data_IF_782596925434
#
_entry.id   IF_782596925434
#
_cell.length_a   1.000
_cell.length_b   1.000
_cell.length_c   1.000
_cell.angle_alpha   90.00
_cell.angle_beta   90.00
_cell.angle_gamma   90.00
#
_symmetry.space_group_name_H-M   'P 1'
#
loop_
_entity.id
_entity.type
_entity.pdbx_description
1 polymer ?
#
# COMPACT_ATOMS: atom_id res chain seq x y z
N UNK A 1 -1.59 -14.85 -29.74
CA UNK A 1 -0.93 -13.75 -30.57
C UNK A 1 -1.25 -12.26 -29.46
N UNK A 2 -2.51 -11.83 -29.86
CA UNK A 2 -2.06 -10.52 -29.16
C UNK A 2 -1.72 -10.59 -27.46
N UNK A 3 -2.10 -11.48 -26.49
CA UNK A 3 -2.24 -11.68 -25.11
C UNK A 3 -0.41 -11.90 -24.97
N UNK A 4 -0.10 -12.92 -26.14
CA UNK A 4 1.47 -13.50 -25.76
C UNK A 4 2.12 -12.35 -26.22
N UNK A 5 1.92 -11.12 -26.90
CA UNK A 5 2.98 -10.33 -27.36
C UNK A 5 2.97 -9.45 -26.28
N UNK A 6 1.49 -8.85 -25.62
CA UNK A 6 1.38 -8.02 -24.25
C UNK A 6 2.16 -8.24 -23.39
N UNK A 7 1.84 -10.25 -23.17
CA UNK A 7 2.62 -10.49 -22.13
C UNK A 7 4.51 -10.58 -21.87
N UNK A 8 4.96 -10.69 -23.08
CA UNK A 8 6.30 -10.43 -23.18
C UNK A 8 6.39 -8.96 -23.23
N UNK A 9 6.33 -8.50 -23.77
CA UNK A 9 6.41 -6.66 -23.69
C UNK A 9 6.80 -6.47 -22.32
N UNK A 10 5.21 -6.79 -21.24
CA UNK A 10 5.23 -6.30 -20.02
C UNK A 10 6.30 -7.32 -19.31
N UNK A 11 7.02 -7.92 -19.67
CA UNK A 11 7.79 -8.87 -18.95
C UNK A 11 9.20 -8.68 -19.21
N UNK A 12 9.46 -8.64 -20.16
CA UNK A 12 10.93 -7.88 -20.61
C UNK A 12 11.01 -5.87 -19.92
N UNK A 13 9.93 -5.42 -19.90
CA UNK A 13 9.75 -3.83 -19.51
C UNK A 13 9.71 -3.88 -17.98
N UNK A 14 9.45 -5.03 -17.49
CA UNK A 14 9.46 -5.30 -15.51
C UNK A 14 11.11 -5.72 -15.57
N UNK A 15 11.52 -6.42 -16.15
CA UNK A 15 13.02 -6.95 -16.56
C UNK A 15 13.88 -5.78 -16.56
N UNK A 16 13.79 -5.19 -17.20
CA UNK A 16 14.42 -3.80 -17.87
C UNK A 16 14.42 -3.08 -16.44
N UNK A 17 13.36 -2.84 -16.20
CA UNK A 17 13.22 -1.80 -15.10
C UNK A 17 13.56 -2.38 -13.31
N UNK A 18 13.36 -3.71 -13.47
CA UNK A 18 14.54 -4.45 -12.44
C UNK A 18 16.10 -4.51 -12.29
N UNK A 19 16.49 -4.38 -13.29
CA UNK A 19 17.68 -4.37 -13.92
C UNK A 19 18.58 -2.97 -13.78
N UNK A 20 17.54 -2.36 -13.80
CA UNK A 20 18.11 -0.46 -13.75
C UNK A 20 17.67 0.19 -12.09
N UNK A 21 17.33 -0.82 -11.00
CA UNK A 21 17.56 -1.06 -9.56
C UNK A 21 18.92 -1.38 -9.00
N UNK A 22 19.63 -0.89 -8.23
CA UNK A 22 20.16 -0.85 -7.78
C UNK A 22 20.36 -1.36 -6.12
N UNK A 23 18.86 -1.38 -5.47
CA UNK A 23 19.01 -2.18 -4.15
C UNK A 23 19.08 -3.39 -4.64
N UNK A 24 19.87 -4.05 -2.77
CA UNK A 24 20.35 -5.47 -3.13
C UNK A 24 18.62 -5.93 -2.05
N UNK A 25 17.64 -4.97 -1.07
CA UNK A 25 16.88 -5.28 -0.31
C UNK A 25 15.63 -5.34 -0.85
N UNK A 26 14.80 -6.04 -0.70
CA UNK A 26 13.55 -5.86 -1.13
C UNK A 26 12.75 -6.03 0.13
N UNK A 27 11.64 -4.97 0.25
CA UNK A 27 10.24 -5.17 0.70
C UNK A 27 9.41 -6.48 -0.11
N UNK A 28 9.14 -7.40 1.27
CA UNK A 28 8.27 -8.90 0.73
C UNK A 28 7.55 -8.88 1.47
N UNK A 29 6.07 -9.44 1.05
CA UNK A 29 4.96 -9.14 1.03
C UNK A 29 4.29 -10.57 1.13
N UNK A 30 5.22 -11.41 0.29
CA UNK A 30 4.80 -12.51 -0.41
C UNK A 30 3.54 -12.66 -1.33
N UNK A 31 3.20 -11.46 -1.28
CA UNK A 31 1.94 -10.60 -2.72
C UNK A 31 2.91 -11.23 -3.99
N UNK A 32 1.90 -10.91 -5.09
CA UNK A 32 2.25 -10.79 -6.51
C UNK A 32 3.23 -9.77 -6.84
N UNK A 33 3.09 -9.00 -6.48
CA UNK A 33 3.83 -7.89 -6.83
C UNK A 33 5.24 -7.94 -6.45
N UNK A 34 5.51 -8.22 -5.26
CA UNK A 34 6.83 -8.11 -4.98
C UNK A 34 7.26 -9.50 -4.89
N UNK A 35 6.86 -10.57 -5.09
CA UNK A 35 7.11 -11.92 -5.88
C UNK A 35 7.75 -11.93 -7.58
N UNK A 36 7.31 -11.18 -8.03
CA UNK A 36 6.97 -10.61 -9.52
C UNK A 36 8.69 -9.94 -9.36
N UNK A 37 9.03 -9.32 -8.57
CA UNK A 37 10.39 -8.28 -8.29
C UNK A 37 11.15 -9.16 -7.76
N UNK A 38 11.03 -9.81 -7.30
CA UNK A 38 11.73 -10.77 -6.54
C UNK A 38 11.88 -11.88 -8.09
N UNK A 39 11.56 -12.51 -8.32
CA UNK A 39 11.73 -13.33 -9.61
C UNK A 39 12.82 -12.62 -10.55
N UNK A 40 12.97 -11.39 -10.77
CA UNK A 40 13.96 -10.90 -11.52
C UNK A 40 15.12 -9.98 -10.99
N UNK A 41 15.29 -9.81 -9.72
CA UNK A 41 16.50 -9.50 -9.14
C UNK A 41 17.20 -11.01 -8.41
N UNK A 42 16.68 -11.65 -7.91
CA UNK A 42 17.11 -13.19 -7.63
C UNK A 42 18.61 -13.85 -7.88
N UNK A 43 18.66 -13.13 -9.12
CA UNK A 43 20.47 -14.00 -9.83
C UNK A 43 21.46 -12.60 -9.16
N UNK A 44 20.65 -11.33 -8.33
CA UNK A 44 21.60 -10.89 -7.67
C UNK A 44 21.76 -11.25 -6.09
N UNK A 45 21.13 -12.22 -5.81
CA UNK A 45 20.88 -12.40 -4.47
C UNK A 45 21.09 -11.03 -3.31
N UNK A 46 19.61 -10.88 -3.78
CA UNK A 46 18.96 -9.87 -2.58
C UNK A 46 18.95 -10.12 -1.54
N UNK A 47 18.74 -9.61 -0.04
CA UNK A 47 18.47 -9.93 0.92
C UNK A 47 17.07 -9.14 0.51
N UNK A 48 15.65 -10.03 1.86
CA UNK A 48 14.05 -9.47 2.01
C UNK A 48 13.85 -9.37 3.41
N UNK A 49 13.35 -8.38 3.54
CA UNK A 49 12.51 -8.09 4.75
C UNK A 49 11.07 -7.99 5.07
N UNK A 50 10.51 -9.07 5.60
CA UNK A 50 8.97 -8.81 6.03
C UNK A 50 8.75 -8.09 7.12
N UNK A 51 7.66 -7.19 7.34
CA UNK A 51 7.21 -6.59 8.49
C UNK A 51 6.33 -7.49 9.09
N UNK A 52 5.87 -8.01 10.11
CA UNK A 52 5.07 -8.91 10.59
C UNK A 52 4.78 -8.80 12.27
N UNK A 53 3.63 -8.76 12.55
CA UNK A 53 2.81 -8.01 14.20
C UNK A 53 3.34 -9.18 14.72
N UNK A 54 3.03 -9.60 16.17
CA UNK A 54 3.89 -10.70 17.05
C UNK A 54 2.34 -10.66 17.75
N UNK A 55 1.57 -9.54 17.82
CA UNK A 55 0.48 -9.47 18.82
C UNK A 55 -0.57 -9.84 17.54
N UNK A 56 -0.68 -9.31 16.55
CA UNK A 56 -1.77 -9.79 15.81
C UNK A 56 -1.91 -10.79 14.40
N UNK A 57 -2.89 -11.13 14.16
CA UNK A 57 -2.94 -12.47 12.70
C UNK A 57 -2.15 -12.08 11.50
N UNK A 58 -1.61 -12.42 11.37
CA UNK A 58 -0.29 -11.80 9.81
C UNK A 58 -1.00 -13.19 9.27
N UNK A 59 -0.79 -13.32 7.64
CA UNK A 59 -1.28 -13.48 6.90
C UNK A 59 -0.13 -14.10 5.94
N UNK A 60 0.75 -13.10 5.51
CA UNK A 60 1.96 -12.74 4.73
C UNK A 60 2.86 -13.72 5.43
N UNK A 61 3.32 -14.09 6.02
CA UNK A 61 4.21 -14.59 6.74
C UNK A 61 4.81 -16.23 5.96
N UNK A 62 3.50 -16.93 5.77
CA UNK A 62 3.50 -18.29 5.09
C UNK A 62 4.33 -18.26 3.61
N UNK A 63 3.56 -16.57 3.00
CA UNK A 63 3.49 -16.62 1.53
C UNK A 63 5.28 -16.09 1.25
N UNK A 64 5.50 -15.08 2.22
CA UNK A 64 7.37 -14.57 2.32
C UNK A 64 8.06 -15.86 2.30
N UNK A 65 7.95 -17.00 3.32
CA UNK A 65 8.57 -17.83 3.08
C UNK A 65 8.71 -18.65 2.59
N UNK A 66 7.32 -19.09 1.45
CA UNK A 66 7.22 -19.98 -0.16
C UNK A 66 8.48 -19.20 -1.26
N UNK A 67 8.38 -17.74 -1.09
CA UNK A 67 9.08 -17.47 -2.05
C UNK A 67 10.52 -16.81 -1.70
N UNK A 68 11.02 -16.83 -0.20
CA UNK A 68 11.92 -16.98 -0.50
C UNK A 68 12.68 -18.08 -0.80
N UNK A 69 12.21 -19.52 0.06
CA UNK A 69 12.73 -20.89 -0.53
C UNK A 69 12.64 -20.59 -2.27
N UNK A 70 11.54 -20.62 -2.66
CA UNK A 70 11.49 -20.37 -4.70
C UNK A 70 12.85 -19.84 -5.33
N UNK A 71 12.73 -18.84 -4.54
CA UNK A 71 13.55 -17.64 -5.01
C UNK A 71 14.84 -17.55 -4.19
N UNK A 72 15.47 -18.74 -3.61
CA UNK A 72 16.55 -19.03 -3.16
C UNK A 72 17.65 -17.80 -2.57
N UNK A 73 16.56 -16.54 -1.73
CA UNK A 73 16.95 -15.22 -1.53
C UNK A 73 16.82 -15.52 0.51
N UNK A 74 17.69 -14.86 1.32
CA UNK A 74 17.48 -14.60 2.52
C UNK A 74 16.28 -13.91 2.80
N UNK A 75 15.53 -14.51 3.64
CA UNK A 75 14.18 -13.57 4.48
C UNK A 75 14.73 -13.33 5.91
N UNK A 76 14.34 -12.24 6.40
CA UNK A 76 14.45 -11.42 7.33
C UNK A 76 13.09 -11.22 7.79
N UNK A 77 12.62 -11.61 8.81
CA UNK A 77 11.28 -11.43 9.45
C UNK A 77 11.42 -10.64 10.65
N UNK A 78 10.86 -8.76 10.08
CA UNK A 78 11.06 -8.17 11.02
C UNK A 78 10.15 -8.18 11.98
N UNK A 79 9.71 -9.16 13.30
CA UNK A 79 8.70 -8.92 14.36
C UNK A 79 8.79 -7.81 14.69
N UNK A 80 7.17 -7.12 14.94
CA UNK A 80 6.99 -6.08 15.42
C UNK A 80 5.81 -6.08 16.70
N UNK A 81 6.12 -5.38 17.51
CA UNK A 81 5.12 -5.31 19.39
C UNK A 81 4.03 -4.49 18.82
N UNK A 82 2.65 -4.37 19.36
CA UNK A 82 2.02 -3.33 19.20
C UNK A 82 2.71 -2.33 19.55
N UNK A 83 3.90 -2.02 21.00
CA UNK A 83 4.19 -0.74 21.42
C UNK A 83 5.15 -0.30 19.88
N UNK A 84 6.32 -0.90 19.58
CA UNK A 84 6.66 -0.50 17.73
C UNK A 84 5.68 0.02 17.08
N UNK A 85 4.70 -0.59 16.66
CA UNK A 85 3.65 -0.33 15.80
C UNK A 85 3.14 0.93 16.33
N UNK A 86 2.79 1.40 17.67
CA UNK A 86 2.19 2.98 17.98
C UNK A 86 3.08 4.04 18.02
N UNK A 87 4.53 3.48 18.40
CA UNK A 87 5.22 4.81 17.85
C UNK A 87 5.61 5.11 16.57
N UNK A 88 5.62 3.58 15.43
CA UNK A 88 5.86 4.03 14.02
C UNK A 88 4.62 4.99 13.53
N UNK A 89 2.91 4.68 13.84
CA UNK A 89 1.91 5.62 14.00
C UNK A 89 2.39 7.45 14.24
N UNK A 90 3.04 7.35 15.18
CA UNK A 90 3.34 9.12 15.67
C UNK A 90 4.12 9.11 14.53
N UNK A 91 5.56 8.36 14.04
CA UNK A 91 6.20 8.60 13.28
C UNK A 91 5.42 8.97 11.50
N UNK A 92 4.53 7.57 11.42
CA UNK A 92 4.02 8.02 9.97
C UNK A 92 3.49 9.70 9.93
N UNK A 93 2.61 9.52 10.84
CA UNK A 93 1.83 11.11 10.96
C UNK A 93 2.78 12.19 10.62
N UNK A 94 3.67 12.03 11.38
CA UNK A 94 4.57 13.22 11.85
C UNK A 94 4.92 13.39 10.06
N UNK A 95 5.51 12.63 9.25
CA UNK A 95 6.11 12.25 8.04
C UNK A 95 4.98 12.95 7.27
N UNK A 96 4.01 12.04 6.86
CA UNK A 96 2.66 12.21 6.04
C UNK A 96 2.04 13.41 6.44
N UNK A 97 1.66 14.16 7.83
CA UNK A 97 1.09 15.00 7.59
C UNK A 97 -0.66 15.20 8.02
N UNK A 98 -0.77 13.75 7.66
CA UNK A 98 -2.51 13.55 7.90
C UNK A 98 -2.54 12.59 8.49
N UNK A 99 -3.94 11.85 9.10
CA UNK A 99 -4.55 11.32 9.40
C UNK A 99 -5.83 10.39 9.42
N UNK A 100 -5.37 10.12 7.85
CA UNK A 100 -6.51 9.20 6.94
C UNK A 100 -5.49 8.08 7.45
N UNK A 101 -6.78 6.96 8.38
CA UNK A 101 -6.63 5.52 8.97
C UNK A 101 -6.40 4.81 8.25
N UNK A 102 -6.77 4.63 6.76
CA UNK A 102 -6.22 3.60 5.99
C UNK A 102 -4.80 3.65 5.29
N UNK A 103 -4.63 5.26 5.22
CA UNK A 103 -3.33 5.72 4.45
C UNK A 103 -2.35 5.19 5.78
N UNK A 104 -2.15 6.04 6.96
CA UNK A 104 -1.42 5.77 8.01
C UNK A 104 -1.38 3.63 8.34
N UNK A 105 -2.71 3.11 8.41
CA UNK A 105 -2.74 1.65 8.86
C UNK A 105 -1.81 0.93 8.05
N UNK A 106 -1.59 1.53 6.48
CA UNK A 106 -0.79 0.72 5.38
C UNK A 106 0.60 1.24 5.33
N UNK A 107 0.68 2.76 5.61
CA UNK A 107 1.60 2.98 5.88
C UNK A 107 2.95 2.89 6.88
N UNK A 108 2.36 2.56 7.98
CA UNK A 108 2.82 1.95 9.42
C UNK A 108 4.06 0.93 8.95
N UNK A 109 3.41 -0.15 7.82
CA UNK A 109 4.28 -1.43 7.60
C UNK A 109 5.70 -1.23 6.85
N UNK A 110 5.38 0.20 6.25
CA UNK A 110 6.09 0.54 5.21
C UNK A 110 7.08 1.30 5.73
N UNK A 111 6.90 2.47 6.72
CA UNK A 111 7.80 2.88 7.93
C UNK A 111 8.43 2.40 8.48
N UNK A 112 7.93 0.82 8.63
CA UNK A 112 9.01 -0.67 9.50
C UNK A 112 9.93 -0.83 9.12
N UNK A 113 9.69 -1.08 7.46
CA UNK A 113 9.86 -1.98 6.71
C UNK A 113 11.88 -0.79 6.36
N UNK A 114 11.15 0.40 6.18
CA UNK A 114 12.04 1.34 5.70
C UNK A 114 12.89 1.86 6.80
N UNK A 115 12.70 1.91 8.13
CA UNK A 115 13.37 1.87 9.32
C UNK A 115 14.36 0.77 9.47
N UNK A 116 13.88 -0.48 9.36
CA UNK A 116 14.74 -1.26 9.56
C UNK A 116 15.67 -1.74 8.62
N UNK A 117 15.49 -1.11 6.96
CA UNK A 117 17.11 -0.94 6.31
C UNK A 117 17.57 -0.01 6.76
N UNK A 118 16.85 1.29 6.96
CA UNK A 118 18.33 2.57 7.91
C UNK A 118 19.22 1.56 9.02
N UNK A 119 18.52 1.12 9.61
CA UNK A 119 18.82 0.32 11.21
C UNK A 119 19.99 -0.55 10.46
N UNK A 120 19.91 -1.22 9.58
CA UNK A 120 21.03 -2.12 8.66
C UNK A 120 21.99 -1.56 7.86
N UNK A 121 21.71 -0.27 8.18
CA UNK A 121 23.08 0.70 7.03
C UNK A 121 22.82 0.81 5.26
N UNK A 122 21.40 -0.10 5.02
CA UNK A 122 20.73 -0.26 3.61
C UNK A 122 21.01 1.35 3.08
N UNK A 123 20.75 1.81 1.92
CA UNK A 123 21.07 3.06 0.90
C UNK A 123 19.45 3.09 0.51
N UNK A 124 18.98 1.94 0.12
CA UNK A 124 17.94 1.46 -1.19
C UNK A 124 16.64 0.47 -0.35
N UNK A 125 15.81 0.76 -1.04
CA UNK A 125 15.04 -0.59 -0.81
C UNK A 125 14.18 -0.56 -2.01
N UNK A 126 13.91 -1.85 -2.38
CA UNK A 126 12.85 -2.21 -3.80
C UNK A 126 11.59 -2.76 -3.35
N UNK A 127 10.59 -1.73 -3.63
CA UNK A 127 8.92 -2.02 -3.40
C UNK A 127 7.99 -2.04 -4.65
N UNK A 128 7.28 -2.45 -3.95
CA UNK A 128 6.01 -3.01 -5.53
C UNK A 128 5.26 -1.76 -5.39
N UNK A 129 4.93 -0.82 -5.22
CA UNK A 129 4.29 0.65 -5.41
C UNK A 129 3.91 0.61 -6.67
N UNK A 130 2.50 0.67 -7.35
CA UNK A 130 2.31 1.38 -8.61
C UNK A 130 1.79 0.08 -9.46
N UNK A 131 2.04 -1.19 -8.63
CA UNK A 131 1.26 -2.63 -9.48
C UNK A 131 -0.19 -2.23 -9.03
N UNK A 132 -1.09 -2.11 -8.41
CA UNK A 132 -2.38 -2.00 -7.72
C UNK A 132 -2.79 -1.04 -8.68
N UNK A 133 -2.68 -0.07 -9.01
CA UNK A 133 -2.82 1.61 -9.63
C UNK A 133 -3.02 0.78 -11.33
N UNK A 134 -2.14 0.81 -11.55
CA UNK A 134 -1.71 0.85 -12.69
C UNK A 134 -2.31 -0.75 -13.75
N UNK A 135 -2.84 -1.95 -13.13
CA UNK A 135 -2.97 -3.26 -12.95
C UNK A 135 -3.90 -4.02 -12.52
N UNK A 136 -5.40 -2.70 -12.31
CA UNK A 136 -6.09 -3.01 -11.26
C UNK A 136 -6.24 -4.16 -9.92
N UNK A 137 -5.29 -3.66 -8.91
CA UNK A 137 -5.05 -4.78 -8.00
C UNK A 137 -6.22 -4.54 -7.04
N UNK A 138 -6.75 -3.38 -6.81
CA UNK A 138 -7.53 -3.17 -5.26
C UNK A 138 -9.13 -3.38 -6.15
N UNK A 139 -9.75 -4.47 -4.82
CA UNK A 139 -11.24 -5.39 -4.79
C UNK A 139 -12.44 -4.13 -5.20
N UNK A 140 -12.27 -3.08 -4.77
CA UNK A 140 -13.31 -2.02 -5.40
C UNK A 140 -12.98 -2.36 -6.92
N UNK A 141 -12.01 -2.19 -8.00
CA UNK A 141 -11.96 -2.68 -9.21
C UNK A 141 -12.38 -3.70 -9.75
N UNK A 142 -11.93 -4.79 -9.09
CA UNK A 142 -12.75 -6.02 -9.34
C UNK A 142 -13.30 -6.21 -9.34
N UNK A 143 -14.46 -5.56 -8.40
CA UNK A 143 -16.17 -5.45 -8.45
C UNK A 143 -16.52 -4.47 -9.44
N UNK A 144 -16.33 -3.72 -9.57
CA UNK A 144 -16.55 -2.73 -11.38
C UNK A 144 -17.39 -3.43 -12.10
N UNK A 145 -18.09 -2.77 -12.36
CA UNK A 145 -18.75 -3.51 -13.74
C UNK A 145 -17.89 -2.87 -14.57
N UNK A 146 -17.99 -3.74 -15.71
CA UNK A 146 -17.36 -3.41 -16.95
C UNK A 146 -16.62 -2.50 -17.79
N UNK A 147 -17.99 -1.62 -17.98
CA UNK A 147 -18.85 -0.36 -19.06
C UNK A 147 -17.94 0.61 -17.81
N UNK A 148 -17.58 -0.01 -16.57
CA UNK A 148 -16.94 1.67 -15.87
C UNK A 148 -15.66 1.67 -15.11
N UNK A 149 -15.37 0.20 -15.49
CA UNK A 149 -14.12 -0.36 -14.96
C UNK A 149 -12.62 0.68 -15.82
N UNK A 150 -12.72 0.79 -17.03
CA UNK A 150 -11.57 1.30 -17.70
C UNK A 150 -11.53 3.31 -17.05
N UNK A 151 -12.87 3.59 -16.96
CA UNK A 151 -12.54 5.05 -16.14
C UNK A 151 -12.26 5.20 -14.93
N UNK A 152 -12.59 3.78 -14.19
CA UNK A 152 -12.01 4.61 -12.97
C UNK A 152 -10.55 3.99 -12.80
N UNK A 153 -9.80 3.24 -13.58
CA UNK A 153 -9.19 2.87 -13.75
C UNK A 153 -8.05 3.87 -14.34
N UNK A 154 -8.69 4.80 -14.69
CA UNK A 154 -7.91 6.19 -15.45
C UNK A 154 -7.94 6.76 -14.21
N UNK A 155 -8.94 6.88 -13.44
CA UNK A 155 -9.05 8.03 -12.58
C UNK A 155 -8.44 7.63 -11.28
N UNK A 156 -7.73 6.43 -10.88
CA UNK A 156 -7.15 6.12 -10.17
C UNK A 156 -5.51 6.38 -10.16
N UNK A 157 -5.46 5.74 -11.34
CA UNK A 157 -4.12 6.52 -11.95
C UNK A 157 -3.75 7.68 -12.60
N UNK A 158 -4.77 8.55 -12.31
CA UNK A 158 -4.74 10.44 -12.10
C UNK A 158 -4.56 10.80 -10.98
N UNK A 159 -4.48 9.77 -9.78
CA UNK A 159 -4.59 10.26 -8.81
C UNK A 159 -3.57 9.35 -7.82
N UNK A 160 -2.75 8.82 -8.59
CA UNK A 160 -2.02 7.80 -7.74
C UNK A 160 -0.82 8.41 -6.56
N UNK A 161 -0.44 8.38 -5.70
CA UNK A 161 -0.14 8.71 -3.93
C UNK A 161 1.11 7.86 -3.81
N UNK A 162 2.14 7.70 -3.01
CA UNK A 162 2.74 6.78 -2.70
C UNK A 162 3.92 7.72 -1.57
N UNK A 163 3.19 7.52 -0.70
CA UNK A 163 3.17 7.86 0.88
C UNK A 163 5.03 7.24 1.00
N UNK A 164 5.25 5.58 0.81
CA UNK A 164 6.62 4.98 0.99
C UNK A 164 7.63 5.83 0.08
N UNK A 165 7.55 7.01 -0.90
CA UNK A 165 8.80 8.19 -0.72
C UNK A 165 8.68 9.23 -0.56
N UNK A 166 7.98 9.66 0.42
CA UNK A 166 7.81 10.32 1.33
C UNK A 166 8.86 9.97 2.87
N UNK A 167 8.27 8.60 3.03
CA UNK A 167 9.14 8.50 4.32
C UNK A 167 10.63 7.88 3.63
N UNK A 168 10.56 7.43 2.80
CA UNK A 168 11.93 7.14 2.43
C UNK A 168 13.04 8.42 2.44
N UNK A 169 12.26 9.29 1.65
CA UNK A 169 13.37 10.85 1.89
C UNK A 169 13.20 11.18 3.58
N UNK A 170 12.19 11.17 4.35
CA UNK A 170 12.46 11.13 5.42
C UNK A 170 13.93 10.44 6.57
N UNK A 171 13.58 9.47 5.99
CA UNK A 171 14.37 8.59 6.62
C UNK A 171 15.74 8.46 5.82
N UNK A 172 16.15 9.22 4.77
CA UNK A 172 17.32 8.79 4.13
C UNK A 172 17.33 7.81 3.04
N UNK A 173 16.47 6.78 2.62
CA UNK A 173 16.35 5.37 2.17
C UNK A 173 16.03 5.91 1.00
N UNK A 174 16.55 5.50 -0.40
CA UNK A 174 15.95 5.55 -1.98
C UNK A 174 14.74 4.39 -1.53
N UNK A 175 13.65 4.75 -2.54
CA UNK A 175 12.71 3.99 -2.46
C UNK A 175 13.00 3.36 -4.22
N UNK A 176 13.16 2.79 -4.29
CA UNK A 176 13.49 1.53 -5.83
C UNK A 176 11.76 1.31 -5.99
N UNK A 177 10.78 1.81 -7.15
CA UNK A 177 9.46 0.84 -7.22
C UNK A 177 9.34 0.44 -9.27
N UNK A 178 9.83 -0.26 -9.16
CA UNK A 178 10.18 -0.90 -10.82
C UNK A 178 8.85 -0.70 -11.92
N UNK A 179 7.46 -0.58 -10.93
CA UNK A 179 6.02 -0.58 -11.45
C UNK A 179 5.74 0.98 -11.63
N UNK A 180 6.81 1.37 -11.14
CA UNK A 180 6.78 3.08 -11.55
C UNK A 180 7.34 3.38 -12.74
N UNK A 181 8.95 2.76 -13.32
CA UNK A 181 9.14 3.34 -14.73
C UNK A 181 8.52 3.48 -15.79
N UNK A 182 8.67 4.35 -16.54
CA UNK A 182 7.76 5.01 -18.03
C UNK A 182 7.92 4.11 -18.87
N UNK A 183 8.37 2.82 -18.66
CA UNK A 183 7.89 2.00 -19.77
C UNK A 183 7.48 1.18 -19.39
N UNK A 184 7.29 0.79 -18.28
CA UNK A 184 6.25 0.14 -17.55
C UNK A 184 4.27 0.81 -17.53
N UNK A 185 4.88 1.90 -17.22
CA UNK A 185 3.46 2.79 -17.49
C UNK A 185 3.12 2.65 -18.27
N UNK A 186 4.07 3.03 -19.26
CA UNK A 186 3.32 3.60 -20.60
C UNK A 186 2.57 2.31 -21.27
N UNK A 187 2.52 0.66 -21.52
CA UNK A 187 2.67 -0.54 -21.35
C UNK A 187 0.78 -0.37 -20.60
N UNK A 188 1.63 -0.02 -19.14
CA UNK A 188 0.57 -1.17 -18.30
C UNK A 188 -1.16 -0.01 -19.20
N UNK A 189 -0.51 1.37 -19.80
CA UNK A 189 -2.03 2.25 -20.10
C UNK A 189 -2.54 1.81 -21.70
N UNK A 190 -1.55 0.56 -22.04
CA UNK A 190 -1.97 0.16 -23.46
C UNK A 190 -2.46 -0.84 -23.32
N UNK A 191 -2.65 -1.53 -22.23
CA UNK A 191 -3.34 -2.68 -21.63
C UNK A 191 -4.41 -2.60 -21.70
N UNK A 192 -5.56 -3.26 -22.47
CA UNK A 192 -6.95 -3.03 -21.97
C UNK A 192 -7.24 -3.59 -20.73
N UNK A 193 -8.86 -2.64 -20.01
CA UNK A 193 -9.63 -2.89 -18.87
C UNK A 193 -9.68 -4.65 -18.54
N UNK A 194 -10.57 -4.82 -19.30
CA UNK A 194 -10.60 -6.57 -19.42
C UNK A 194 -9.54 -7.55 -19.55
N UNK A 195 -8.32 -6.95 -20.00
CA UNK A 195 -7.32 -8.13 -19.46
C UNK A 195 -6.75 -7.51 -17.73
N UNK A 196 -6.72 -6.65 -17.43
CA UNK A 196 -6.45 -6.02 -16.08
C UNK A 196 -7.62 -6.95 -15.02
N UNK A 197 -8.43 -6.98 -15.32
CA UNK A 197 -9.33 -7.46 -14.32
C UNK A 197 -10.57 -8.59 -15.27
N UNK A 198 -10.15 -9.89 -14.77
CA UNK A 198 -10.90 -10.86 -15.61
C UNK A 198 -11.16 -12.25 -14.50
N UNK A 199 -12.29 -12.49 -15.31
CA UNK A 199 -12.51 -14.19 -14.65
C UNK A 199 -11.58 -15.32 -15.04
N UNK A 200 -11.36 -16.38 -13.86
CA UNK A 200 -10.48 -17.45 -14.06
C UNK A 200 -10.97 -18.37 -13.45
N UNK A 201 -11.45 -19.35 -13.81
CA UNK A 201 -11.90 -20.70 -13.10
C UNK A 201 -13.24 -20.04 -12.20
N UNK A 202 -13.93 -19.51 -13.04
CA UNK A 202 -14.84 -18.72 -12.09
C UNK A 202 -14.70 -18.00 -11.07
N UNK A 203 -13.56 -17.46 -10.82
CA UNK A 203 -12.83 -16.45 -9.76
C UNK A 203 -12.93 -15.06 -10.93
N UNK A 204 -12.98 -14.15 -10.15
CA UNK A 204 -12.37 -12.64 -10.85
C UNK A 204 -11.35 -12.06 -10.14
N UNK A 205 -10.32 -12.07 -10.76
CA UNK A 205 -8.76 -11.41 -10.51
C UNK A 205 -8.94 -10.30 -11.39
N UNK A 206 -8.36 -9.15 -10.09
CA UNK A 206 -7.30 -7.98 -10.88
C UNK A 206 -6.06 -8.26 -11.06
N UNK A 207 -5.28 -7.45 -11.28
CA UNK A 207 -3.38 -8.14 -12.16
C UNK A 207 -3.67 -9.04 -12.92
N UNK A 208 -4.67 -9.51 -13.85
CA UNK A 208 -5.20 -10.67 -14.50
C UNK A 208 -4.00 -10.68 -15.13
N UNK A 209 -3.82 -10.03 -16.13
CA UNK A 209 -2.26 -9.71 -17.02
C UNK A 209 -1.01 -9.96 -16.47
N UNK A 210 -1.14 -9.51 -15.29
CA UNK A 210 0.24 -9.79 -14.61
C UNK A 210 0.66 -11.25 -13.93
N UNK A 211 -0.65 -11.86 -13.53
CA UNK A 211 -0.66 -13.39 -13.23
C UNK A 211 -0.18 -14.72 -14.38
N UNK A 212 -1.64 -14.21 -15.52
CA UNK A 212 -0.79 -14.72 -16.89
C UNK A 212 0.31 -14.66 -17.69
N UNK A 213 0.85 -13.71 -17.01
CA UNK A 213 2.93 -13.35 -17.87
C UNK A 213 3.31 -14.10 -17.02
N UNK A 214 3.37 -14.23 -15.71
CA UNK A 214 3.98 -15.15 -14.67
C UNK A 214 3.72 -16.05 -14.10
N UNK A 215 2.29 -17.01 -14.61
CA UNK A 215 2.07 -17.96 -13.90
C UNK A 215 3.01 -19.51 -14.57
N UNK A 216 3.67 -19.31 -15.23
CA UNK A 216 4.86 -20.12 -15.42
C UNK A 216 6.06 -20.17 -14.83
N UNK A 217 6.60 -18.99 -14.22
CA UNK A 217 7.61 -18.33 -13.44
C UNK A 217 7.48 -18.68 -12.12
N UNK A 218 6.61 -18.12 -11.53
CA UNK A 218 5.97 -18.61 -10.14
C UNK A 218 4.95 -19.48 -10.03
N UNK A 219 5.10 -20.21 -8.17
CA UNK A 219 3.94 -21.15 -7.73
C UNK A 219 2.68 -20.43 -8.24
N UNK A 220 1.66 -21.84 -8.37
CA UNK A 220 0.66 -20.86 -8.60
C UNK A 220 -0.15 -20.53 -7.48
N UNK A 221 0.05 -20.89 -6.30
CA UNK A 221 -0.16 -20.24 -4.43
C UNK A 221 -0.05 -18.86 -4.76
N UNK A 222 1.42 -18.49 -5.32
CA UNK A 222 1.30 -17.02 -5.09
C UNK A 222 1.09 -16.57 -6.08
N UNK A 223 0.95 -16.98 -7.40
CA UNK A 223 0.20 -16.27 -8.97
C UNK A 223 -1.23 -15.69 -8.91
N UNK A 224 -2.09 -17.13 -8.55
CA UNK A 224 -3.28 -16.81 -8.47
C UNK A 224 -3.81 -16.77 -7.04
N UNK A 225 -3.05 -16.21 -5.86
CA UNK A 225 -3.27 -15.72 -4.71
C UNK A 225 -4.38 -14.46 -4.55
N UNK A 226 -5.13 -15.05 -3.84
CA UNK A 226 -6.09 -13.48 -3.42
C UNK A 226 -5.74 -12.69 -2.84
N UNK A 227 -6.07 -11.46 -3.56
CA UNK A 227 -5.44 -10.21 -3.13
C UNK A 227 -5.92 -10.07 -1.52
N UNK A 228 -4.49 -10.14 -0.74
CA UNK A 228 -4.92 -9.31 0.68
C UNK A 228 -3.82 -7.86 0.93
N UNK A 229 -4.84 -7.00 1.62
CA UNK A 229 -4.54 -5.59 1.55
C UNK A 229 -3.05 -5.85 2.44
N UNK A 230 -2.50 -4.74 2.52
CA UNK A 230 -1.07 -4.79 2.91
C UNK A 230 -1.49 -5.05 4.76
N UNK A 231 -2.49 -4.22 4.95
CA UNK A 231 -2.84 -4.27 6.57
C UNK A 231 -3.03 -5.76 7.38
N UNK A 232 -3.88 -6.67 5.94
CA UNK A 232 -4.17 -7.82 6.46
C UNK A 232 -2.73 -8.59 6.75
N UNK A 233 -2.19 -8.64 5.51
CA UNK A 233 -1.11 -9.47 5.59
C UNK A 233 0.40 -8.84 6.43
N UNK A 234 0.67 -7.87 7.05
CA UNK A 234 1.38 -7.34 8.29
C UNK A 234 1.09 -7.86 9.56
N UNK A 235 -0.46 -7.70 9.42
CA UNK A 235 -1.46 -8.03 10.71
C UNK A 235 -1.85 -6.12 11.10
N UNK A 236 -1.44 -5.20 11.04
CA UNK A 236 -2.09 -4.35 11.30
C UNK A 236 -3.27 -3.86 11.02
N UNK A 237 -4.42 -4.94 10.59
CA UNK A 237 -5.39 -5.05 10.58
C UNK A 237 -6.09 -4.92 11.97
N UNK A 238 -5.40 -5.31 13.05
CA UNK A 238 -5.83 -6.03 14.49
C UNK A 238 -5.59 -4.13 15.11
N UNK A 239 -5.24 -3.33 14.98
CA UNK A 239 -5.39 -1.94 15.37
C UNK A 239 -6.26 -1.55 15.98
N UNK A 240 -7.66 -2.09 14.56
CA UNK A 240 -8.92 -1.24 14.65
C UNK A 240 -9.91 -1.93 16.02
N UNK A 241 -9.14 -3.00 15.78
CA UNK A 241 -9.89 -3.82 17.20
C UNK A 241 -9.17 -3.65 18.77
N UNK A 242 -7.72 -3.34 18.70
CA UNK A 242 -7.58 -2.47 19.75
C UNK A 242 -7.40 -1.28 20.14
N UNK A 243 -7.92 -0.18 19.24
CA UNK A 243 -8.60 1.12 19.84
C UNK A 243 -9.87 0.45 20.40
N UNK A 244 -10.90 -0.33 19.63
CA UNK A 244 -12.15 -1.03 20.11
C UNK A 244 -12.12 -1.11 21.17
N UNK A 245 -10.91 -1.64 21.82
CA UNK A 245 -11.07 -2.44 23.36
C UNK A 245 -10.11 -1.33 24.13
N UNK A 246 -9.11 -0.71 23.82
CA UNK A 246 -8.48 0.73 24.74
C UNK A 246 -9.51 1.85 24.79
N UNK A 247 -10.38 1.80 24.29
CA UNK A 247 -10.96 3.21 24.06
C UNK A 247 -12.42 3.20 24.60
N UNK A 248 -13.07 3.01 25.28
CA UNK A 248 -14.15 3.19 25.48
C UNK A 248 -15.25 3.97 25.05
N UNK A 249 -16.89 3.40 24.97
CA UNK A 249 -17.66 4.54 24.35
C UNK A 249 -17.85 5.96 24.87
N UNK A 250 -18.02 5.94 26.12
CA UNK A 250 -18.17 7.35 26.46
C UNK A 250 -17.19 8.07 26.49
N UNK A 251 -16.01 8.05 26.25
CA UNK A 251 -14.88 8.36 25.97
C UNK A 251 -14.67 8.86 24.54
N UNK A 252 -14.82 8.22 23.26
CA UNK A 252 -15.44 8.25 22.12
C UNK A 252 -16.53 9.35 22.04
N UNK A 253 -17.47 9.09 22.34
CA UNK A 253 -18.94 10.11 22.11
C UNK A 253 -17.95 11.23 22.47
N UNK A 254 -17.94 11.43 23.87
CA UNK A 254 -17.25 12.46 24.53
C UNK A 254 -16.09 14.00 23.92
N UNK A 255 -15.10 13.31 23.51
CA UNK A 255 -14.22 13.39 22.58
C UNK A 255 -14.19 14.31 20.75
N UNK A 256 -15.74 12.99 20.36
CA UNK A 256 -16.12 13.29 19.18
C UNK A 256 -16.48 14.69 18.86
N UNK A 257 -17.31 14.47 19.90
CA UNK A 257 -18.59 15.74 20.02
C UNK A 257 -17.78 16.91 20.24
N UNK A 258 -16.92 17.23 21.29
CA UNK A 258 -15.63 18.21 21.65
C UNK A 258 -14.79 18.81 20.39
N UNK A 259 -14.44 17.67 19.18
CA UNK A 259 -13.91 17.79 17.94
C UNK A 259 -14.49 18.44 17.29
N UNK A 260 -15.56 17.66 17.17
CA UNK A 260 -16.74 18.16 16.06
C UNK A 260 -16.81 19.85 16.64
N UNK A 261 -17.62 20.16 17.81
CA UNK A 261 -17.41 21.24 18.24
C UNK A 261 -16.61 22.44 17.52
N UNK A 262 -15.40 22.22 18.57
CA UNK A 262 -14.09 22.95 18.53
C UNK A 262 -13.30 23.22 17.35
N UNK A 263 -12.88 21.90 16.90
CA UNK A 263 -12.17 21.80 15.69
C UNK A 263 -12.94 21.96 14.28
N UNK A 264 -14.49 21.87 13.65
CA UNK A 264 -14.90 21.24 12.84
C UNK A 264 -14.50 20.41 12.55
N UNK A 265 -14.06 18.85 12.87
CA UNK A 265 -13.95 17.83 12.45
C UNK A 265 -14.39 16.60 13.36
N UNK A 266 -14.92 16.07 11.74
CA UNK A 266 -15.63 14.71 12.00
C UNK A 266 -15.02 13.61 12.39
N UNK A 267 -14.85 13.00 13.15
CA UNK A 267 -13.98 11.80 13.86
C UNK A 267 -14.96 10.61 13.83
N UNK A 268 -14.74 9.74 12.50
CA UNK A 268 -15.33 8.51 12.40
C UNK A 268 -15.06 7.31 12.75
N UNK A 269 -14.25 6.74 13.77
CA UNK A 269 -13.94 5.59 14.51
C UNK A 269 -12.75 6.11 15.67
N UNK A 270 -12.42 5.23 16.35
CA UNK A 270 -11.50 5.06 17.38
C UNK A 270 -10.14 5.58 17.15
N UNK A 271 -9.86 4.51 16.02
CA UNK A 271 -8.74 4.69 15.70
C UNK A 271 -8.42 5.90 15.01
N UNK A 272 -9.51 6.36 13.75
CA UNK A 272 -9.51 7.77 13.40
C UNK A 272 -9.27 9.00 14.20
N UNK A 273 -9.63 8.76 15.90
CA UNK A 273 -9.68 9.57 16.50
C UNK A 273 -8.53 9.77 17.42
N UNK A 274 -7.75 8.33 17.56
CA UNK A 274 -6.49 8.32 18.04
C UNK A 274 -5.41 9.29 17.12
N UNK A 275 -5.20 8.68 15.66
CA UNK A 275 -4.51 9.22 14.98
C UNK A 275 -4.97 11.05 14.97
N UNK A 276 -6.35 11.73 14.72
CA UNK A 276 -6.61 13.05 14.82
C UNK A 276 -5.61 13.36 16.27
N UNK A 277 -5.54 12.85 17.21
CA UNK A 277 -5.19 13.37 18.87
C UNK A 277 -3.71 13.43 18.39
N UNK A 278 -3.11 12.83 17.46
CA UNK A 278 -1.70 12.58 17.64
C UNK A 278 -1.65 13.83 16.33
N UNK A 279 -2.09 13.80 15.28
CA UNK A 279 -2.21 15.27 14.63
C UNK A 279 -2.48 16.66 14.87
N UNK A 280 -3.35 16.66 15.18
CA UNK A 280 -3.50 17.73 16.49
C UNK A 280 -2.48 18.48 17.26
N UNK A 281 -1.98 17.35 17.73
CA UNK A 281 -0.92 17.40 18.70
C UNK A 281 0.60 18.17 17.99
N UNK A 282 0.55 17.63 16.96
CA UNK A 282 2.04 17.91 16.29
C UNK A 282 1.88 19.09 15.30
N UNK A 283 0.59 19.30 14.18
CA UNK A 283 -0.24 20.03 13.89
C UNK A 283 -1.34 21.17 13.86
N UNK A 284 -1.57 21.26 14.74
CA UNK A 284 -2.72 21.61 15.07
C UNK A 284 -4.16 20.93 14.66
N UNK A 285 -5.11 21.81 14.20
CA UNK A 285 -6.46 21.91 13.00
C UNK A 285 -5.90 21.37 11.87
N UNK A 286 -6.55 20.94 11.29
CA UNK A 286 -6.46 20.97 9.64
C UNK A 286 -6.39 22.39 9.16
N UNK A 287 -5.62 22.67 8.15
CA UNK A 287 -5.38 23.99 7.43
C UNK A 287 -6.77 23.86 6.91
N UNK A 288 -7.69 25.23 6.92
CA UNK A 288 -9.40 25.81 6.43
C UNK A 288 -8.43 26.69 5.42
N UNK A 289 -8.24 26.52 4.39
CA UNK A 289 -7.49 27.65 3.36
C UNK A 289 -9.20 28.30 2.43
N UNK A 290 -9.15 28.95 2.24
CA UNK A 290 -10.19 29.68 1.45
C UNK A 290 -10.92 28.86 -0.05
N UNK A 291 -10.72 27.37 0.16
CA UNK A 291 -10.86 26.72 -1.25
C UNK A 291 -12.13 26.56 -1.76
N UNK A 292 -12.25 26.43 -2.72
CA UNK A 292 -13.88 26.29 -3.22
C UNK A 292 -14.18 25.04 -2.95
N UNK A 293 -13.06 24.30 -3.15
CA UNK A 293 -14.20 22.95 -2.36
C UNK A 293 -13.33 22.15 -1.02
N UNK A 294 -14.32 21.73 -0.01
CA UNK A 294 -13.67 21.59 0.97
C UNK A 294 -14.32 19.82 1.44
N UNK A 295 -13.61 19.28 2.12
CA UNK A 295 -13.57 18.30 2.66
C UNK A 295 -15.13 18.32 3.81
N UNK A 296 -15.72 17.79 3.62
CA UNK A 296 -17.50 17.72 4.86
C UNK A 296 -16.78 17.62 6.29
N UNK A 297 -15.92 16.58 6.42
CA UNK A 297 -15.57 15.91 7.53
C UNK A 297 -14.86 16.91 8.43
N UNK A 298 -13.62 17.47 7.58
CA UNK A 298 -12.55 17.94 8.34
C UNK A 298 -11.94 19.06 7.33
N UNK A 299 -12.71 20.10 6.28
CA UNK A 299 -12.49 21.58 6.51
C UNK A 299 -11.11 21.62 5.38
N UNK A 300 -10.81 20.32 4.76
CA UNK A 300 -9.20 20.20 4.48
C UNK A 300 -9.41 20.41 3.03
N UNK A 301 -8.92 21.05 2.21
CA UNK A 301 -9.04 21.45 0.50
C UNK A 301 -8.86 19.97 -0.18
N UNK A 302 -9.97 19.77 -1.44
CA UNK A 302 -10.03 18.22 -1.86
C UNK A 302 -10.03 18.45 -3.50
N UNK A 303 -9.83 19.66 -4.15
CA UNK A 303 -8.84 19.76 -5.61
C UNK A 303 -10.39 19.22 -6.35
N UNK A 304 -12.01 19.22 -6.38
CA UNK A 304 -12.50 17.90 -6.54
C UNK A 304 -12.46 16.66 -6.19
N UNK A 305 -11.59 16.44 -5.59
CA UNK A 305 -11.29 15.07 -5.40
C UNK A 305 -12.87 14.04 -4.34
N UNK A 306 -13.79 13.47 -4.67
CA UNK A 306 -14.12 12.22 -4.52
C UNK A 306 -13.55 11.73 -2.78
N UNK A 307 -12.22 11.81 -2.58
CA UNK A 307 -11.83 11.23 -1.57
C UNK A 307 -10.40 12.15 -0.98
N UNK A 308 -10.58 12.47 0.48
CA UNK A 308 -9.57 13.77 1.16
C UNK A 308 -9.10 12.39 1.93
N UNK A 309 -7.81 12.98 1.74
CA UNK A 309 -6.21 12.38 1.97
C UNK A 309 -6.02 12.82 3.38
N UNK A 310 -6.51 14.12 3.46
CA UNK A 310 -6.40 14.11 5.08
C UNK A 310 -7.02 13.56 6.36
N UNK A 311 -8.30 13.18 5.82
CA UNK A 311 -9.08 12.51 6.93
C UNK A 311 -9.29 11.07 6.40
N UNK A 312 -9.07 10.46 5.35
CA UNK A 312 -9.21 9.03 5.22
C UNK A 312 -11.31 9.22 4.12
N UNK A 313 -12.04 10.54 4.35
CA UNK A 313 -13.42 10.12 3.98
C UNK A 313 -13.13 10.08 2.43
N UNK A 314 -14.46 9.13 2.39
CA UNK A 314 -14.72 8.85 0.98
C UNK A 314 -15.85 8.57 1.08
N UNK A 315 -17.05 8.40 0.28
CA UNK A 315 -17.25 9.31 -0.75
C UNK A 315 -17.14 10.87 -0.40
N UNK A 316 -17.10 11.83 -0.57
CA UNK A 316 -16.94 13.37 -0.16
C UNK A 316 -17.29 14.14 -1.58
#
# INVERSE_FOLDING_TARGET
MLLENISQKLYRSLEESCNECESKLIALSGGLDSSILTHFIKKRKPSSVAVISEDFVSTDLTYCQIISKESNIPLTIYNVTTSTILEAIENTIKILKNFNDIEIRNNVVMYLAIKWAKNNNEKSIITGDGADELFAGYNFLVNKPENELEAEIKRVCSVMHFPTQEIGKALGIKIESPFLNEKVIEIANQIPSNLKVKEEKGIRYGKWILRKTFENHMPNQITWRKKSPMQEGAGTVGLTNLFESIINEERFIEKKLTVEKEDQVVIRSRESMHYYEIFKKMYGTPVQNEAESKCPYCKHEVNNSKFCRMCGAFPI
#
